data_IF_843367295637
#
_entry.id   IF_843367295637
#
_cell.length_a   1.000
_cell.length_b   1.000
_cell.length_c   1.000
_cell.angle_alpha   90.00
_cell.angle_beta   90.00
_cell.angle_gamma   90.00
#
_symmetry.space_group_name_H-M   'P 1'
#
loop_
_entity.id
_entity.type
_entity.pdbx_description
1 polymer ?
#
# COMPACT_ATOMS: atom_id res chain seq x y z
N UNK A 1 7.23 5.14 -14.37
CA UNK A 1 5.61 5.23 -13.33
C UNK A 1 6.07 5.87 -11.54
N UNK A 2 7.29 5.58 -11.68
CA UNK A 2 7.28 6.19 -9.73
C UNK A 2 7.44 7.54 -9.81
N UNK A 3 8.03 8.69 -10.61
CA UNK A 3 7.36 9.99 -10.69
C UNK A 3 6.85 10.40 -10.54
N UNK A 4 5.29 10.40 -10.72
CA UNK A 4 4.53 10.89 -10.32
C UNK A 4 4.28 10.76 -9.08
N UNK A 5 4.36 9.15 -8.49
CA UNK A 5 3.72 8.94 -7.33
C UNK A 5 4.73 9.65 -6.15
N UNK A 6 5.53 9.98 -6.37
CA UNK A 6 6.74 10.56 -5.98
C UNK A 6 6.22 12.35 -5.83
N UNK A 7 5.71 12.71 -6.99
CA UNK A 7 5.49 14.03 -6.81
C UNK A 7 4.83 14.75 -6.11
N UNK A 8 3.53 13.71 -6.22
CA UNK A 8 2.29 13.27 -5.42
C UNK A 8 2.38 13.30 -3.48
N UNK A 9 3.17 12.39 -3.53
CA UNK A 9 3.56 12.34 -1.73
C UNK A 9 4.36 13.55 -1.77
N UNK A 10 5.04 14.45 -2.16
CA UNK A 10 5.65 15.68 -1.68
C UNK A 10 4.17 16.87 -1.88
N UNK A 11 3.92 16.45 -2.64
CA UNK A 11 2.28 17.61 -2.69
C UNK A 11 1.95 17.46 -1.28
N UNK A 12 1.41 16.45 -1.05
CA UNK A 12 0.69 15.75 -0.03
C UNK A 12 1.23 14.34 0.71
N UNK A 13 1.99 14.16 1.64
CA UNK A 13 2.60 13.28 1.83
C UNK A 13 1.46 11.92 2.75
N UNK A 14 0.60 12.59 3.32
CA UNK A 14 -0.49 12.15 3.97
C UNK A 14 -1.85 11.61 2.93
N UNK A 15 -1.68 11.16 1.62
CA UNK A 15 -2.48 10.52 1.16
C UNK A 15 -2.71 9.04 1.05
N UNK A 16 -3.65 8.80 1.63
CA UNK A 16 -3.89 7.32 2.17
C UNK A 16 -3.61 6.19 0.98
N UNK A 17 -4.34 6.39 0.04
CA UNK A 17 -4.38 5.54 -1.43
C UNK A 17 -3.50 5.31 -1.97
N UNK A 18 -2.52 6.36 -2.10
CA UNK A 18 -1.36 6.28 -2.61
C UNK A 18 0.05 5.72 -1.65
N UNK A 19 -0.54 5.97 -0.29
CA UNK A 19 0.62 5.25 0.38
C UNK A 19 0.62 3.49 0.45
N UNK A 20 -0.76 3.23 0.67
CA UNK A 20 -1.29 1.83 0.18
C UNK A 20 -1.06 1.31 -1.07
N UNK A 21 -0.72 1.91 -1.89
CA UNK A 21 -0.27 1.61 -3.77
C UNK A 21 1.37 1.64 -3.69
N UNK A 22 1.93 2.10 -3.07
CA UNK A 22 3.41 1.98 -2.44
C UNK A 22 4.00 1.41 -1.66
N UNK A 23 3.23 0.84 -0.80
CA UNK A 23 3.07 -0.18 0.10
C UNK A 23 3.52 -1.91 -0.19
N UNK A 24 2.10 -2.19 -1.76
CA UNK A 24 2.61 -3.25 -2.18
C UNK A 24 3.47 -2.93 -3.35
N UNK A 25 4.06 -1.98 -3.81
CA UNK A 25 4.75 -1.94 -4.83
C UNK A 25 6.46 -1.89 -4.08
N UNK A 26 6.89 -1.18 -3.76
CA UNK A 26 7.93 -1.25 -2.52
C UNK A 26 7.94 -2.50 -2.59
N UNK A 27 7.09 -3.21 -1.32
CA UNK A 27 7.01 -4.33 -0.98
C UNK A 27 7.48 -5.90 -2.17
N UNK A 28 7.10 -5.82 -3.33
CA UNK A 28 7.20 -6.08 -4.47
C UNK A 28 8.50 -5.98 -5.33
N UNK A 29 8.97 -5.00 -5.19
CA UNK A 29 10.61 -4.91 -5.79
C UNK A 29 11.41 -5.11 -4.70
N UNK A 30 11.16 -5.58 -2.99
CA UNK A 30 12.24 -5.84 -2.38
C UNK A 30 13.02 -4.86 -1.50
N UNK A 31 11.83 -3.08 -1.71
CA UNK A 31 12.09 -2.33 -0.71
C UNK A 31 11.47 -2.15 -0.13
N UNK A 32 12.05 -3.09 1.46
CA UNK A 32 10.93 -3.01 2.59
C UNK A 32 10.81 -2.29 3.84
N UNK A 33 12.27 -1.01 3.80
CA UNK A 33 12.08 0.38 3.66
C UNK A 33 10.94 1.07 3.42
N UNK A 34 11.55 1.51 2.32
CA UNK A 34 10.29 2.29 1.57
C UNK A 34 8.76 1.74 1.96
N UNK A 35 8.35 0.19 1.78
CA UNK A 35 7.12 -0.19 2.36
C UNK A 35 7.00 -0.03 3.85
N UNK A 36 7.87 0.09 4.44
CA UNK A 36 7.56 0.21 5.98
C UNK A 36 6.79 0.97 6.19
N UNK A 37 7.73 2.53 5.76
CA UNK A 37 7.42 3.66 6.14
C UNK A 37 5.82 4.08 5.67
N UNK A 38 5.33 3.46 4.24
CA UNK A 38 4.17 3.48 3.83
C UNK A 38 3.05 2.97 4.87
N UNK A 39 3.20 2.17 5.10
CA UNK A 39 3.05 1.56 6.20
C UNK A 39 2.65 2.05 7.27
N UNK A 40 3.14 2.47 8.07
CA UNK A 40 3.49 3.31 9.39
C UNK A 40 2.69 4.90 8.95
N UNK A 41 2.72 5.24 7.55
CA UNK A 41 1.84 6.32 7.43
C UNK A 41 0.03 5.83 7.37
N UNK A 42 0.26 4.86 6.70
CA UNK A 42 -1.51 4.46 6.73
C UNK A 42 -1.72 4.49 7.61
N UNK A 43 -1.05 3.40 8.90
CA UNK A 43 -1.95 3.17 10.19
C UNK A 43 -1.66 4.26 11.37
N UNK A 44 -0.60 5.41 10.73
CA UNK A 44 -1.40 6.55 11.32
C UNK A 44 -2.41 7.66 11.68
N UNK A 45 -2.81 6.91 10.36
CA UNK A 45 -4.28 7.65 9.75
C UNK A 45 -5.59 6.83 10.32
N UNK A 46 -5.23 5.40 9.97
CA UNK A 46 -6.15 4.73 9.90
C UNK A 46 -6.08 2.87 11.45
N UNK A 47 -5.32 3.45 12.05
CA UNK A 47 -5.30 2.53 13.11
C UNK A 47 -5.66 0.90 12.86
N UNK A 48 -5.00 0.31 12.87
CA UNK A 48 -5.37 -1.28 12.58
C UNK A 48 -6.25 -1.88 11.47
N UNK A 49 -5.73 -0.70 10.60
CA UNK A 49 -6.39 -1.19 9.11
C UNK A 49 -5.81 -2.38 8.57
N UNK A 50 -6.41 -3.29 8.08
CA UNK A 50 -5.91 -4.77 7.39
C UNK A 50 -5.48 -4.92 6.13
N UNK A 51 -4.76 -5.88 5.83
CA UNK A 51 -4.76 -5.85 4.18
C UNK A 51 -6.18 -6.36 3.49
N UNK A 52 -6.98 -6.88 4.52
CA UNK A 52 -7.80 -7.36 3.79
C UNK A 52 -8.98 -6.31 3.44
N UNK A 53 -9.11 -5.52 4.62
CA UNK A 53 -10.10 -3.93 4.50
C UNK A 53 -9.19 -3.28 3.38
N UNK A 54 -8.55 -2.95 3.21
CA UNK A 54 -8.07 -2.26 1.93
C UNK A 54 -8.22 -2.94 0.49
N UNK A 55 -7.94 -4.36 0.29
CA UNK A 55 -8.34 -5.04 -0.91
C UNK A 55 -10.05 -4.68 -1.21
N UNK A 56 -11.07 -5.25 0.09
CA UNK A 56 -11.89 -5.06 -0.39
C UNK A 56 -12.74 -3.47 -0.81
N UNK A 57 -11.95 -2.38 -0.12
CA UNK A 57 -11.97 -1.09 -0.83
C UNK A 57 -11.87 -0.62 -2.38
N UNK A 58 -11.16 -1.75 -2.41
CA UNK A 58 -10.82 -1.57 -4.22
C UNK A 58 -11.46 -2.06 -5.26
N UNK A 59 -12.03 -1.81 -6.02
CA UNK A 59 -12.73 -2.94 -7.38
C UNK A 59 -11.51 -3.41 -8.00
N UNK A 60 -11.94 -5.19 -8.19
CA UNK A 60 -10.25 -6.02 -8.83
C UNK A 60 -11.59 -6.36 -10.02
N UNK A 61 -10.67 -6.46 -11.29
CA UNK A 61 -11.07 -7.22 -12.29
C UNK A 61 -10.80 -8.63 -12.32
N UNK A 62 -10.37 -8.84 -11.69
CA UNK A 62 -9.50 -10.49 -11.54
C UNK A 62 -9.02 -10.64 -10.17
N UNK A 63 -9.70 -11.73 -9.89
CA UNK A 63 -9.30 -12.48 -8.58
C UNK A 63 -8.00 -12.57 -8.00
N UNK A 64 -7.05 -13.40 -9.38
CA UNK A 64 -5.76 -13.71 -9.01
C UNK A 64 -4.91 -12.08 -8.68
N UNK A 65 -5.52 -10.64 -9.17
CA UNK A 65 -4.92 -9.69 -9.30
C UNK A 65 -5.17 -8.97 -7.71
N UNK A 66 -6.08 -9.28 -7.22
CA UNK A 66 -6.77 -8.82 -6.07
C UNK A 66 -5.90 -9.81 -5.24
N UNK A 67 -5.80 -10.78 -4.90
CA UNK A 67 -4.62 -12.05 -4.29
C UNK A 67 -4.03 -11.32 -4.32
N UNK A 68 -2.47 -11.37 -5.35
CA UNK A 68 -1.83 -10.65 -5.99
C UNK A 68 -1.44 -9.52 -4.53
N UNK A 69 -2.26 -8.87 -4.90
CA UNK A 69 -2.21 -7.71 -4.44
C UNK A 69 -2.27 -7.26 -2.60
N UNK A 70 -3.38 -8.15 -1.96
CA UNK A 70 -3.20 -8.75 -0.93
C UNK A 70 -2.11 -9.22 -0.54
N UNK A 71 -1.24 -10.21 -1.02
CA UNK A 71 -0.04 -10.56 -0.28
C UNK A 71 0.84 -9.61 -0.32
N UNK A 72 0.50 -8.49 -1.22
CA UNK A 72 1.68 -7.37 -1.40
C UNK A 72 1.70 -6.62 -0.02
N UNK A 73 0.80 -6.32 0.33
CA UNK A 73 -0.14 -5.94 1.28
C UNK A 73 0.87 -6.53 3.24
N UNK A 74 0.47 -7.59 3.20
CA UNK A 74 0.52 -8.42 3.82
C UNK A 74 2.13 -8.91 3.77
N UNK A 75 3.27 -8.90 2.82
CA UNK A 75 4.42 -8.80 2.64
C UNK A 75 5.11 -6.93 3.09
N UNK A 76 4.65 -6.19 3.26
CA UNK A 76 4.34 -5.11 3.34
C UNK A 76 4.53 -4.94 4.83
N UNK A 77 3.94 -5.37 5.69
CA UNK A 77 4.00 -5.63 7.00
C UNK A 77 2.17 -4.86 7.39
N UNK A 78 1.37 -4.90 6.48
CA UNK A 78 -0.04 -5.15 6.89
C UNK A 78 -0.70 -6.56 7.54
N UNK A 79 -1.25 -6.66 8.63
CA UNK A 79 -1.78 -7.88 9.21
C UNK A 79 -2.77 -8.01 8.34
N UNK A 80 -3.01 -9.84 7.49
CA UNK A 80 -4.20 -10.04 7.02
C UNK A 80 -5.33 -9.52 7.05
#
# INVERSE_FOLDING_TARGET
ALGWIDRALADRPGILWVNRLVAACAALAGDMERAARAVAIVQGYAPGIRADDIVQAIPHQVEATRERYRRALVLAGFRP
#
